data_IF_385016193599
#
_entry.id   IF_385016193599
#
_cell.length_a   1.000
_cell.length_b   1.000
_cell.length_c   1.000
_cell.angle_alpha   90.00
_cell.angle_beta   90.00
_cell.angle_gamma   90.00
#
_symmetry.space_group_name_H-M   'P 1'
#
loop_
_entity.id
_entity.type
_entity.pdbx_description
1 polymer ?
#
# COMPACT_ATOMS: atom_id res chain seq x y z
N UNK A 1 7.35 8.37 -5.66
CA UNK A 1 6.20 8.98 -4.69
C UNK A 1 6.42 8.01 -3.38
N UNK A 2 5.60 8.75 -2.70
CA UNK A 2 5.84 7.51 -1.37
C UNK A 2 4.18 7.32 -0.76
N UNK A 3 4.05 6.13 -0.02
CA UNK A 3 2.76 5.72 0.54
C UNK A 3 2.71 4.73 1.46
N UNK A 4 1.97 4.80 2.12
CA UNK A 4 1.52 3.80 3.25
C UNK A 4 -0.12 2.98 3.33
N UNK A 5 -0.02 1.59 3.80
CA UNK A 5 -0.97 0.87 3.72
C UNK A 5 -0.84 -0.17 4.90
N UNK A 6 -2.60 -0.26 5.64
CA UNK A 6 -2.17 -1.19 6.78
C UNK A 6 -2.23 -2.84 6.06
N UNK A 7 -1.91 -3.81 6.48
CA UNK A 7 -2.14 -5.28 6.12
C UNK A 7 -2.07 -6.01 7.59
N UNK A 8 -3.30 -6.71 7.23
CA UNK A 8 -4.17 -7.43 8.68
C UNK A 8 -3.37 -8.85 8.45
N UNK A 9 -3.51 -9.52 9.70
CA UNK A 9 -3.39 -10.94 9.26
C UNK A 9 -4.11 -12.16 8.42
N UNK A 10 -5.27 -11.75 7.91
CA UNK A 10 -6.14 -12.09 7.01
C UNK A 10 -6.48 -10.93 6.10
N UNK A 11 -7.11 -11.59 5.30
CA UNK A 11 -7.79 -10.68 3.80
C UNK A 11 -9.26 -10.04 4.58
N UNK A 12 -9.30 -9.34 5.00
CA UNK A 12 -10.64 -8.50 5.52
C UNK A 12 -10.71 -7.55 5.04
N UNK A 13 -10.27 -6.54 4.03
CA UNK A 13 -10.48 -5.43 3.28
C UNK A 13 -11.39 -6.05 2.29
N UNK A 14 -12.15 -7.24 2.40
CA UNK A 14 -13.77 -6.73 1.80
C UNK A 14 -14.41 -7.39 3.01
N UNK A 15 -15.05 -6.66 3.57
CA UNK A 15 -16.16 -7.50 4.81
C UNK A 15 -16.87 -8.34 4.14
N UNK A 16 -15.63 -9.31 3.28
CA UNK A 16 -16.81 -10.36 3.27
C UNK A 16 -17.30 -11.81 4.87
N UNK A 17 -18.53 -11.38 4.46
CA UNK A 17 -19.26 -12.44 5.25
C UNK A 17 -18.99 -13.11 6.11
N UNK A 18 -17.83 -13.02 7.37
CA UNK A 18 -18.05 -13.46 8.47
C UNK A 18 -18.70 -13.51 9.77
N UNK A 19 -19.90 -12.26 9.05
CA UNK A 19 -21.14 -12.32 9.47
C UNK A 19 -22.04 -13.92 9.31
N UNK A 20 -22.92 -14.46 10.09
CA UNK A 20 -23.36 -15.05 9.73
C UNK A 20 -24.68 -14.70 9.27
N UNK A 21 -25.37 -15.14 8.38
CA UNK A 21 -26.59 -15.04 7.61
C UNK A 21 -27.67 -16.10 8.10
N UNK A 22 -29.00 -15.91 8.70
CA UNK A 22 -29.64 -16.80 9.02
C UNK A 22 -31.21 -16.40 8.47
N UNK A 23 -31.95 -16.98 8.46
CA UNK A 23 -33.29 -16.39 8.41
C UNK A 23 -33.68 -16.74 9.77
N UNK A 24 -33.85 -17.61 10.28
CA UNK A 24 -33.84 -17.78 12.08
C UNK A 24 -32.53 -17.77 13.07
N UNK A 25 -32.79 -16.60 13.78
CA UNK A 25 -31.68 -16.54 15.08
C UNK A 25 -31.81 -17.55 16.29
N UNK A 26 -33.10 -18.20 16.00
CA UNK A 26 -33.32 -19.16 17.31
C UNK A 26 -32.33 -20.77 16.81
N UNK A 27 -32.19 -21.08 16.18
CA UNK A 27 -31.58 -22.50 15.18
C UNK A 27 -30.11 -21.81 15.04
N UNK A 28 -29.68 -20.43 15.17
CA UNK A 28 -28.22 -20.52 15.10
C UNK A 28 -27.54 -20.79 16.11
N UNK A 29 -26.05 -21.97 16.06
CA UNK A 29 -25.28 -22.25 16.82
C UNK A 29 -24.61 -20.95 18.12
N UNK A 30 -24.59 -21.07 19.34
CA UNK A 30 -24.07 -19.83 19.69
C UNK A 30 -23.00 -19.64 19.37
N UNK A 31 -21.82 -20.52 19.35
CA UNK A 31 -20.66 -20.37 18.68
C UNK A 31 -20.76 -19.35 17.44
N UNK A 32 -21.53 -19.02 16.51
CA UNK A 32 -21.64 -18.29 15.50
C UNK A 32 -21.78 -16.91 15.75
N UNK A 33 -23.37 -16.89 16.68
CA UNK A 33 -23.80 -15.89 17.01
C UNK A 33 -23.20 -15.36 18.07
N UNK A 34 -22.42 -15.39 19.26
CA UNK A 34 -21.60 -14.99 19.96
C UNK A 34 -19.93 -15.07 19.88
N UNK A 35 -19.54 -15.05 18.33
CA UNK A 35 -18.34 -15.09 17.91
C UNK A 35 -17.88 -13.67 18.06
N UNK A 36 -16.94 -13.56 19.27
CA UNK A 36 -15.87 -12.94 20.08
C UNK A 36 -14.81 -11.81 18.40
N UNK A 37 -15.47 -10.99 18.12
CA UNK A 37 -14.66 -10.38 17.17
C UNK A 37 -13.43 -9.42 18.34
N UNK A 38 -12.09 -9.49 17.76
CA UNK A 38 -10.92 -7.94 18.03
C UNK A 38 -11.95 -6.77 17.41
N UNK A 39 -11.90 -6.01 18.47
CA UNK A 39 -12.11 -4.74 17.91
C UNK A 39 -11.01 -3.60 17.14
N UNK A 40 -10.10 -4.36 17.20
CA UNK A 40 -8.98 -3.93 16.58
C UNK A 40 -7.91 -5.16 16.05
N UNK A 41 -7.90 -5.86 14.73
CA UNK A 41 -7.35 -6.88 14.26
C UNK A 41 -5.70 -6.62 14.47
N UNK A 42 -4.53 -7.82 14.28
CA UNK A 42 -3.61 -7.32 14.66
C UNK A 42 -3.30 -6.86 13.40
N UNK A 43 -2.70 -5.84 13.33
CA UNK A 43 -2.19 -5.21 11.50
C UNK A 43 -0.44 -4.27 11.64
N UNK A 44 0.24 -4.50 10.30
CA UNK A 44 1.22 -3.81 10.20
C UNK A 44 1.12 -2.58 9.12
N UNK A 45 1.78 -1.72 9.54
CA UNK A 45 1.70 -0.59 8.53
C UNK A 45 2.82 -0.41 7.47
N UNK A 46 2.60 -0.33 6.55
CA UNK A 46 3.99 -0.96 5.65
C UNK A 46 3.76 0.33 4.73
N UNK A 47 5.35 1.36 4.75
CA UNK A 47 5.39 2.20 3.61
C UNK A 47 6.46 2.28 2.93
N UNK A 48 6.48 2.33 1.71
CA UNK A 48 7.84 2.18 0.37
C UNK A 48 7.53 3.41 -0.34
N UNK A 49 8.45 3.75 -0.76
CA UNK A 49 8.66 4.56 -2.14
C UNK A 49 8.77 3.59 -3.43
N UNK A 50 8.02 4.48 -4.48
CA UNK A 50 7.98 3.66 -6.27
C UNK A 50 8.42 5.17 -6.78
N UNK A 51 8.91 4.28 -8.23
CA UNK A 51 9.20 5.01 -9.11
C UNK A 51 9.05 4.18 -10.29
N UNK A 52 9.22 4.62 -11.91
CA UNK A 52 9.42 4.01 -12.76
C UNK A 52 10.81 3.25 -12.97
N UNK A 53 11.76 2.64 -12.18
CA UNK A 53 12.69 2.01 -11.80
C UNK A 53 12.87 1.19 -11.56
N UNK A 54 11.73 1.36 -9.92
CA UNK A 54 11.43 0.15 -9.10
C UNK A 54 11.07 0.98 -7.62
N UNK A 55 10.94 -0.30 -6.82
CA UNK A 55 9.79 0.08 -5.58
C UNK A 55 11.03 0.10 -4.06
N UNK A 56 11.29 0.45 -3.20
CA UNK A 56 12.20 0.76 -2.35
C UNK A 56 11.85 -0.12 -1.29
N UNK A 57 13.00 -0.64 -0.20
CA UNK A 57 12.72 -1.73 0.26
C UNK A 57 11.30 -1.17 1.48
N UNK A 58 10.86 -2.13 2.05
CA UNK A 58 9.40 -1.54 2.91
C UNK A 58 9.68 -1.88 4.50
N UNK A 59 9.29 -0.54 4.91
CA UNK A 59 9.46 -0.36 6.22
C UNK A 59 8.27 -0.21 6.52
N UNK A 60 8.24 -1.26 7.93
CA UNK A 60 7.30 -2.22 8.89
C UNK A 60 7.38 -1.40 10.12
N UNK A 61 5.71 -0.56 10.56
CA UNK A 61 5.33 0.15 12.26
C UNK A 61 4.47 -1.08 12.66
N UNK A 62 4.86 -1.25 14.13
CA UNK A 62 3.58 -2.08 14.70
C UNK A 62 2.60 -1.15 14.81
N UNK A 63 1.15 -1.17 14.83
CA UNK A 63 0.18 -0.35 15.45
C UNK A 63 0.32 0.24 16.57
N UNK A 64 1.07 -0.45 17.97
CA UNK A 64 0.44 0.37 18.91
C UNK A 64 2.22 1.10 18.53
N UNK A 65 2.82 1.35 18.24
CA UNK A 65 4.02 2.21 17.60
C UNK A 65 3.70 3.31 17.80
N UNK A 66 3.57 4.84 18.26
CA UNK A 66 3.94 5.69 17.45
C UNK A 66 4.81 5.99 16.57
N UNK A 67 5.06 6.08 15.65
CA UNK A 67 6.45 6.54 14.23
C UNK A 67 6.59 8.28 14.98
N UNK A 68 7.71 7.88 16.14
CA UNK A 68 7.99 9.23 16.23
C UNK A 68 9.37 9.50 14.98
N UNK A 69 9.74 10.73 15.14
CA UNK A 69 10.50 11.87 13.85
C UNK A 69 11.85 10.57 13.96
N UNK A 70 12.28 10.47 14.98
CA UNK A 70 13.61 9.87 15.15
C UNK A 70 13.72 8.57 14.29
N UNK A 71 12.52 7.41 14.72
CA UNK A 71 12.27 6.29 13.88
C UNK A 71 11.64 6.63 12.45
N UNK A 72 11.35 7.35 12.30
CA UNK A 72 10.97 8.03 10.34
C UNK A 72 12.52 8.19 9.91
N UNK A 73 12.94 8.91 10.51
CA UNK A 73 14.27 9.17 9.82
C UNK A 73 15.46 8.09 9.30
N UNK A 74 15.37 7.60 11.30
CA UNK A 74 16.83 6.54 10.73
C UNK A 74 15.92 5.34 9.87
N UNK A 75 14.73 4.64 10.31
CA UNK A 75 14.61 3.83 9.65
C UNK A 75 13.84 3.43 8.36
N UNK A 76 13.03 4.67 7.97
CA UNK A 76 12.67 4.76 6.96
C UNK A 76 13.31 5.82 5.74
N UNK A 77 13.42 7.03 6.03
CA UNK A 77 14.49 7.65 5.40
C UNK A 77 16.09 7.28 4.98
N UNK A 78 16.67 7.05 5.90
CA UNK A 78 18.34 6.87 5.74
C UNK A 78 18.61 5.59 5.30
N UNK A 79 17.66 4.22 6.29
CA UNK A 79 17.85 3.13 5.56
C UNK A 79 17.15 2.26 4.84
N UNK A 80 15.71 3.16 3.96
CA UNK A 80 15.00 2.45 3.13
C UNK A 80 14.91 3.61 2.12
N UNK A 81 14.51 4.99 1.53
CA UNK A 81 14.24 5.76 1.17
C UNK A 81 15.85 6.43 0.21
N UNK A 82 16.88 6.51 1.26
CA UNK A 82 18.39 7.25 0.60
C UNK A 82 18.50 6.21 -0.23
N UNK A 83 19.02 4.50 0.44
CA UNK A 83 19.50 3.72 -0.71
C UNK A 83 18.59 3.52 -1.88
N UNK A 84 17.55 3.42 -1.85
CA UNK A 84 16.91 2.93 -3.46
C UNK A 84 17.00 4.46 -4.03
N UNK A 85 16.70 5.56 -3.72
CA UNK A 85 17.16 6.89 -4.34
C UNK A 85 18.60 7.34 -5.24
N UNK A 86 19.62 6.40 -4.06
CA UNK A 86 21.12 6.48 -4.71
C UNK A 86 21.53 5.76 -5.66
N UNK A 87 20.60 4.27 -5.45
CA UNK A 87 20.81 3.39 -6.56
C UNK A 87 19.70 3.25 -7.81
N UNK A 88 18.57 4.20 -7.97
CA UNK A 88 18.16 4.18 -9.26
C UNK A 88 18.54 5.80 -9.74
N UNK A 89 18.56 7.17 -9.40
CA UNK A 89 18.07 8.08 -9.54
C UNK A 89 19.14 9.26 -8.67
N UNK A 90 19.21 10.32 -10.08
CA UNK A 90 19.79 11.24 -9.48
C UNK A 90 19.15 12.19 -8.72
N UNK A 91 19.77 12.24 -7.15
CA UNK A 91 18.62 12.81 -6.59
C UNK A 91 18.27 14.60 -6.81
N UNK A 92 19.56 14.90 -7.46
CA UNK A 92 19.22 16.40 -7.75
C UNK A 92 18.06 16.92 -8.37
N UNK A 93 17.72 15.97 -9.42
CA UNK A 93 17.05 15.58 -10.38
C UNK A 93 15.54 15.04 -10.02
N UNK A 94 15.34 14.60 -8.46
CA UNK A 94 13.95 13.72 -8.19
C UNK A 94 12.97 14.88 -7.46
N UNK A 95 11.72 14.59 -8.39
CA UNK A 95 10.70 15.45 -7.51
C UNK A 95 10.01 14.05 -6.47
N UNK A 96 10.37 14.23 -5.11
CA UNK A 96 9.81 13.69 -4.09
C UNK A 96 8.24 14.42 -3.72
N UNK A 97 7.52 12.94 -3.67
CA UNK A 97 6.14 13.25 -3.89
C UNK A 97 5.20 12.27 -2.87
N UNK A 98 5.20 13.02 -1.65
CA UNK A 98 4.43 12.12 -0.46
C UNK A 98 3.26 12.10 -0.77
N UNK A 99 3.03 11.10 0.51
CA UNK A 99 1.34 10.57 1.29
C UNK A 99 1.41 12.30 1.77
N UNK A 100 0.12 12.78 1.49
CA UNK A 100 -0.38 13.79 1.78
C UNK A 100 -0.13 15.44 0.85
N UNK A 101 -0.01 14.87 -0.37
CA UNK A 101 -0.10 15.70 -1.60
C UNK A 101 -1.81 16.10 -1.91
N UNK A 102 -1.65 17.15 -2.16
CA UNK A 102 -3.38 17.25 -2.58
C UNK A 102 -3.60 16.37 -3.72
N UNK A 103 -3.20 16.38 -4.79
CA UNK A 103 -3.25 15.34 -6.07
C UNK A 103 -3.42 14.07 -5.77
N UNK A 104 -3.28 13.22 -3.96
CA UNK A 104 -3.55 12.05 -4.82
C UNK A 104 -5.26 11.97 -3.70
N UNK A 105 -5.98 13.12 -4.03
CA UNK A 105 -7.69 13.26 -3.57
C UNK A 105 -8.04 12.62 -5.54
N UNK A 106 -7.37 12.85 -6.26
CA UNK A 106 -7.97 12.95 -7.62
C UNK A 106 -7.67 11.03 -8.36
N UNK A 107 -8.82 10.59 -8.59
CA UNK A 107 -8.81 9.32 -8.60
C UNK A 107 -7.77 8.63 -9.98
N UNK A 108 -7.68 9.99 -10.52
CA UNK A 108 -6.45 9.39 -12.01
C UNK A 108 -4.65 9.52 -11.15
N UNK A 109 -4.53 10.43 -10.23
CA UNK A 109 -3.32 10.73 -9.63
C UNK A 109 -2.99 9.42 -8.69
N UNK A 110 -3.63 8.50 -8.50
CA UNK A 110 -3.15 7.47 -7.24
C UNK A 110 -2.50 6.11 -7.48
N UNK A 111 -0.62 6.37 -8.31
CA UNK A 111 -0.52 5.22 -8.64
C UNK A 111 -0.44 4.14 -7.57
N UNK A 112 -0.17 4.52 -6.70
CA UNK A 112 0.12 3.60 -5.23
C UNK A 112 -1.14 2.66 -5.26
N UNK A 113 -2.50 3.08 -5.49
CA UNK A 113 -3.27 2.00 -5.21
C UNK A 113 -3.30 0.72 -6.06
N UNK A 114 -3.22 0.90 -7.26
CA UNK A 114 -2.87 -0.09 -8.08
C UNK A 114 -1.38 -0.58 -7.58
N UNK A 115 -0.54 -0.75 -6.62
CA UNK A 115 0.65 -1.95 -6.46
C UNK A 115 -0.19 -2.20 -5.06
N UNK A 116 -0.55 -1.40 -4.30
CA UNK A 116 -1.06 -2.01 -3.12
C UNK A 116 -2.35 -3.09 -3.51
N UNK A 117 -3.24 -2.39 -4.63
CA UNK A 117 -4.46 -3.98 -4.99
C UNK A 117 -3.03 -5.17 -5.78
N UNK A 118 -2.30 -5.27 -6.41
CA UNK A 118 -1.72 -6.11 -6.89
C UNK A 118 -1.01 -6.71 -5.72
N UNK A 119 -0.44 -6.44 -4.50
CA UNK A 119 0.70 -6.83 -3.71
C UNK A 119 -0.64 -7.34 -2.80
N UNK A 120 -1.65 -7.24 -2.24
CA UNK A 120 -2.89 -7.67 -1.45
C UNK A 120 -2.87 -9.02 -2.03
N UNK A 121 -3.59 -9.29 -3.31
CA UNK A 121 -4.08 -10.15 -4.51
C UNK A 121 -2.99 -10.94 -4.27
N UNK A 122 -1.21 -10.34 -4.36
CA UNK A 122 -0.47 -11.74 -4.12
C UNK A 122 -0.07 -11.88 -2.79
N UNK A 123 -0.01 -11.01 -1.85
CA UNK A 123 -0.36 -11.60 -0.11
C UNK A 123 -1.32 -13.05 0.30
N UNK A 124 -2.67 -12.56 -0.28
CA UNK A 124 -3.92 -13.34 0.28
C UNK A 124 -3.94 -14.31 -0.71
N UNK A 125 -3.56 -14.75 -1.65
CA UNK A 125 -3.81 -15.07 -2.95
C UNK A 125 -3.83 -16.46 -2.62
N UNK A 126 -5.04 -17.19 -2.75
CA UNK A 126 -5.71 -18.80 -2.13
C UNK A 126 -5.60 -18.72 -0.86
N UNK A 127 -6.91 -17.97 -0.33
CA UNK A 127 -7.19 -17.66 1.22
C UNK A 127 -5.64 -17.85 2.36
N UNK A 128 -4.45 -17.29 1.51
CA UNK A 128 -3.56 -17.26 2.41
C UNK A 128 -3.60 -16.42 3.44
N UNK A 129 -3.46 -17.01 4.88
CA UNK A 129 -3.88 -16.19 6.43
C UNK A 129 -2.29 -16.48 7.05
N UNK A 130 -1.74 -15.11 7.54
CA UNK A 130 -1.10 -15.18 8.38
C UNK A 130 -1.03 -15.48 10.16
N UNK A 131 -0.25 -16.21 10.38
CA UNK A 131 -0.37 -17.06 12.13
C UNK A 131 0.35 -15.46 13.24
N UNK A 132 0.98 -14.96 12.40
CA UNK A 132 1.93 -14.14 12.89
C UNK A 132 2.24 -12.52 12.16
N UNK A 133 2.58 -11.60 12.82
CA UNK A 133 3.55 -10.59 12.00
C UNK A 133 4.72 -10.36 11.42
N UNK A 134 4.93 -11.24 12.05
CA UNK A 134 6.44 -11.79 11.04
C UNK A 134 6.63 -12.73 9.95
N UNK A 135 5.55 -13.61 10.22
CA UNK A 135 4.92 -14.17 8.56
C UNK A 135 4.26 -13.24 7.98
N UNK A 136 4.15 -12.57 7.89
CA UNK A 136 2.97 -11.88 7.39
C UNK A 136 4.33 -10.74 6.59
N UNK A 137 5.15 -10.06 7.74
CA UNK A 137 6.39 -9.41 7.02
C UNK A 137 7.29 -9.72 5.74
N UNK A 138 7.40 -11.66 6.30
CA UNK A 138 8.00 -12.18 5.62
C UNK A 138 7.78 -12.28 3.65
N UNK A 139 6.55 -12.40 3.74
CA UNK A 139 5.76 -13.00 2.74
C UNK A 139 5.67 -11.62 1.87
N UNK A 140 5.26 -10.69 2.73
CA UNK A 140 4.84 -9.14 2.05
C UNK A 140 6.45 -9.05 1.07
N UNK A 141 7.07 -9.13 1.85
CA UNK A 141 8.85 -9.20 1.12
C UNK A 141 8.88 -10.22 0.15
N UNK A 142 8.47 -10.76 0.13
CA UNK A 142 8.66 -12.14 -1.50
C UNK A 142 8.05 -11.76 -1.81
N UNK A 143 6.41 -11.60 -1.72
CA UNK A 143 5.02 -11.09 -3.02
C UNK A 143 6.27 -9.75 -3.31
N UNK A 144 6.52 -8.46 -2.97
CA UNK A 144 7.26 -7.09 -2.97
C UNK A 144 7.92 -7.53 -4.41
N UNK A 145 8.95 -8.43 -4.51
CA UNK A 145 9.65 -9.19 -5.55
C UNK A 145 9.52 -9.82 -6.62
N UNK A 146 8.18 -10.17 -6.52
CA UNK A 146 7.66 -10.93 -7.80
C UNK A 146 6.28 -9.76 -8.35
N UNK A 147 6.42 -8.37 -7.87
CA UNK A 147 5.67 -7.54 -8.72
C UNK A 147 5.80 -7.49 -10.15
N UNK A 148 5.45 -7.38 -10.90
CA UNK A 148 5.53 -7.25 -12.47
C UNK A 148 5.81 -5.61 -12.38
N UNK A 149 6.91 -5.19 -12.72
CA UNK A 149 7.03 -3.63 -13.15
C UNK A 149 6.60 -2.76 -14.11
N UNK A 150 5.88 -3.60 -15.20
CA UNK A 150 5.53 -2.98 -16.49
C UNK A 150 4.15 -2.39 -16.19
N UNK A 151 2.83 -2.52 -15.09
CA UNK A 151 2.09 -1.71 -14.82
C UNK A 151 2.23 -0.20 -14.36
N UNK A 152 3.79 -0.74 -13.30
CA UNK A 152 4.43 0.30 -12.58
C UNK A 152 4.55 1.64 -13.84
N UNK A 153 5.63 1.35 -14.43
CA UNK A 153 6.35 2.04 -15.46
C UNK A 153 5.17 2.35 -15.94
N UNK A 154 4.17 1.79 -17.11
CA UNK A 154 2.93 2.06 -18.01
C UNK A 154 2.45 3.82 -17.16
N UNK A 155 1.89 3.18 -15.75
CA UNK A 155 1.41 4.69 -15.26
C UNK A 155 2.62 5.67 -14.61
N UNK A 156 3.59 5.44 -14.39
CA UNK A 156 4.60 6.72 -14.51
C UNK A 156 4.70 7.50 -16.14
N UNK A 157 4.90 6.59 -16.97
CA UNK A 157 5.27 7.05 -18.55
C UNK A 157 3.30 8.13 -18.60
N UNK A 158 2.23 7.54 -18.32
CA UNK A 158 1.34 8.50 -17.81
C UNK A 158 1.21 9.24 -17.36
N UNK A 159 1.36 9.87 -16.06
CA UNK A 159 1.89 10.62 -15.05
C UNK A 159 2.65 11.65 -15.87
N UNK A 160 3.98 11.27 -16.60
CA UNK A 160 5.00 12.19 -17.05
C UNK A 160 4.24 12.49 -18.46
N UNK A 161 3.36 11.82 -18.80
CA UNK A 161 2.56 12.59 -20.06
C UNK A 161 1.47 13.78 -20.23
N UNK A 162 0.72 13.36 -18.75
CA UNK A 162 -0.34 14.58 -17.95
C UNK A 162 0.52 15.99 -17.91
N UNK A 163 1.49 15.62 -16.88
CA UNK A 163 2.27 16.83 -16.78
C UNK A 163 2.86 17.63 -17.66
N UNK A 164 3.15 16.87 -18.62
CA UNK A 164 3.79 17.52 -20.20
C UNK A 164 2.44 18.21 -20.66
N UNK A 165 1.29 17.42 -20.73
CA UNK A 165 0.30 18.52 -21.09
C UNK A 165 -0.22 19.48 -20.50
N UNK A 166 0.17 19.52 -18.90
CA UNK A 166 -0.62 20.60 -18.03
C UNK A 166 0.69 21.53 -18.70
N UNK A 167 1.92 21.51 -18.46
CA UNK A 167 3.07 22.29 -18.41
C UNK A 167 2.64 23.28 -19.92
N UNK A 168 2.32 22.62 -21.26
CA UNK A 168 2.45 23.34 -22.45
C UNK A 168 0.86 24.15 -23.13
N UNK A 169 -0.29 22.99 -22.10
CA UNK A 169 -1.42 23.72 -22.36
C UNK A 169 -2.57 23.79 -21.40
N UNK A 170 -1.79 24.38 -20.12
CA UNK A 170 -2.44 24.77 -18.67
C UNK A 170 -3.02 23.59 -18.39
N UNK A 171 -3.41 23.98 -17.05
CA UNK A 171 -3.98 22.69 -16.07
C UNK A 171 -5.15 22.21 -16.67
N UNK A 172 -6.17 22.35 -17.23
CA UNK A 172 -7.35 21.63 -17.46
C UNK A 172 -7.14 21.13 -18.92
N UNK A 173 -6.10 20.71 -19.30
CA UNK A 173 -5.79 19.93 -20.71
C UNK A 173 -5.50 18.62 -20.64
N UNK A 174 -5.02 18.19 -19.06
CA UNK A 174 -5.68 16.82 -18.19
C UNK A 174 -6.54 16.08 -18.13
N UNK A 175 -7.55 17.24 -17.94
CA UNK A 175 -8.71 16.76 -17.33
C UNK A 175 -9.16 16.77 -18.98
N UNK A 176 -9.61 15.71 -19.46
CA UNK A 176 -10.20 14.91 -20.32
C UNK A 176 -11.33 13.76 -19.85
N UNK A 177 -12.09 14.20 -19.72
CA UNK A 177 -13.59 13.37 -19.38
C UNK A 177 -13.79 12.34 -20.26
#
# INVERSE_FOLDING_TARGET
MDDEKYFTLTNESVSTNRGFYTSDPSTTPSEVKFKRTQKYPAKILVRMAISGKGISKPFFAKQTQAINERTHLKKYIEAGLMPFLNSYHNIEKVLFWPDLTSSHYAASARPFETIWQILEEKVYGGDWEAKTIDQLKRRIQQQLKRIDMKPVQAMFSSIRKQLRKIADKGPFAACSF
#
